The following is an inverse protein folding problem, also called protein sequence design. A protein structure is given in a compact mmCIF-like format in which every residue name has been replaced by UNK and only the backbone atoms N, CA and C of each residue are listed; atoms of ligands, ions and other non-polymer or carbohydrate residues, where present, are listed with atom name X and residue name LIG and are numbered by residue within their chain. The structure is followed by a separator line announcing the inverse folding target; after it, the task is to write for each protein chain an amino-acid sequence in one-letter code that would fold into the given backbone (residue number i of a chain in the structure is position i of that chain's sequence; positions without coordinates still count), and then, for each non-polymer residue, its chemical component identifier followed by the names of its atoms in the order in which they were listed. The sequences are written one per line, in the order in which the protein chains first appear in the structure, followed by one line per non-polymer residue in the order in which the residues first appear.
data_IF_955044939769
#
_entry.id   IF_955044939769
#
_cell.length_a   1.000
_cell.length_b   1.000
_cell.length_c   1.000
_cell.angle_alpha   90.00
_cell.angle_beta   90.00
_cell.angle_gamma   90.00
#
_symmetry.space_group_name_H-M   'P 1'
#
loop_
_entity.id
_entity.type
_entity.pdbx_description
1 polymer ?
#
# COMPACT_ATOMS: atom_id res chain seq x y z
N UNK A 1 -10.84 -9.22 4.39
CA UNK A 1 -9.42 -8.41 4.30
C UNK A 1 -9.10 -7.63 3.78
N UNK A 2 -8.34 -6.32 3.08
CA UNK A 2 -7.81 -5.60 1.79
C UNK A 2 -6.44 -6.22 1.75
N UNK A 3 -6.35 -5.77 0.67
CA UNK A 3 -4.84 -6.18 0.47
C UNK A 3 -4.11 -4.82 -0.04
N UNK A 4 -2.70 -4.73 0.22
CA UNK A 4 -1.69 -3.74 0.05
C UNK A 4 -0.42 -4.33 0.02
N UNK A 5 0.10 -3.01 -0.96
CA UNK A 5 2.02 -3.63 -1.65
C UNK A 5 2.28 -2.16 -0.57
N UNK A 6 3.19 -2.92 -0.13
CA UNK A 6 4.40 -1.73 0.85
C UNK A 6 5.78 -2.04 0.01
N UNK A 7 5.89 -0.65 -0.73
CA UNK A 7 6.89 -0.44 -1.39
C UNK A 7 8.05 0.44 -0.62
N UNK A 8 9.44 0.26 -0.88
CA UNK A 8 10.36 1.27 -0.38
C UNK A 8 11.48 1.04 -0.17
N UNK A 9 12.62 1.48 0.38
CA UNK A 9 13.88 1.39 0.20
C UNK A 9 14.50 1.02 2.16
N UNK A 10 15.28 0.33 2.20
CA UNK A 10 16.16 0.82 3.67
C UNK A 10 17.18 2.41 3.29
N UNK A 11 16.84 3.15 4.45
CA UNK A 11 18.57 4.37 4.85
C UNK A 11 19.88 3.78 4.81
N UNK A 12 20.68 4.57 4.31
CA UNK A 12 22.03 3.77 4.54
C UNK A 12 22.43 2.88 5.95
N UNK A 13 21.67 4.20 6.66
CA UNK A 13 22.12 3.71 8.48
C UNK A 13 21.12 1.98 8.49
N UNK A 14 20.09 1.61 7.80
CA UNK A 14 19.67 0.85 8.13
C UNK A 14 20.08 -0.52 7.73
N UNK A 15 20.51 -0.46 6.07
CA UNK A 15 21.48 -1.42 5.42
C UNK A 15 22.46 -1.52 6.67
N UNK A 16 23.43 -0.44 6.88
CA UNK A 16 24.81 -0.94 7.66
C UNK A 16 24.52 -1.88 8.98
N UNK A 17 23.43 -0.86 9.36
CA UNK A 17 23.07 -2.03 10.36
C UNK A 17 22.51 -3.72 10.50
N UNK A 18 21.69 -4.33 9.03
CA UNK A 18 21.29 -4.77 8.62
C UNK A 18 22.64 -5.83 7.84
N UNK A 19 23.35 -5.49 7.31
CA UNK A 19 24.75 -6.07 7.19
C UNK A 19 25.78 -6.54 8.38
N UNK A 20 25.75 -5.72 9.01
CA UNK A 20 26.07 -6.27 11.15
C UNK A 20 25.46 -7.43 11.45
N UNK A 21 23.93 -6.98 11.29
CA UNK A 21 23.16 -8.05 12.46
C UNK A 21 21.78 -8.11 11.38
N UNK A 22 21.97 -8.97 10.60
CA UNK A 22 20.45 -9.22 9.36
C UNK A 22 19.78 -9.56 10.31
N UNK A 23 19.22 -9.97 11.46
CA UNK A 23 18.33 -10.33 11.90
C UNK A 23 16.68 -10.75 10.99
N UNK A 24 15.65 -11.19 11.12
CA UNK A 24 14.44 -11.77 10.42
C UNK A 24 13.53 -10.97 9.67
N UNK A 25 13.85 -10.13 8.98
CA UNK A 25 12.80 -8.91 8.42
C UNK A 25 11.23 -9.60 8.47
N UNK A 26 11.54 -10.61 8.17
CA UNK A 26 9.86 -10.85 7.76
C UNK A 26 9.22 -11.26 8.80
N UNK A 27 9.78 -11.82 9.85
CA UNK A 27 9.01 -12.00 11.93
C UNK A 27 8.79 -10.36 11.70
N UNK A 28 10.08 -9.31 11.81
CA UNK A 28 9.78 -7.72 11.87
C UNK A 28 8.28 -7.76 11.68
N UNK A 29 8.72 -7.51 10.03
CA UNK A 29 7.55 -7.11 9.39
C UNK A 29 5.72 -7.77 9.66
N UNK A 30 5.80 -9.61 9.72
CA UNK A 30 4.89 -9.84 10.02
C UNK A 30 4.19 -9.50 11.96
N UNK A 31 5.16 -9.25 12.61
CA UNK A 31 4.57 -8.90 14.17
C UNK A 31 3.92 -7.49 13.69
N UNK A 32 4.28 -6.49 13.16
CA UNK A 32 3.57 -5.11 12.72
C UNK A 32 2.41 -5.19 12.10
N UNK A 33 2.11 -6.15 11.47
CA UNK A 33 1.09 -6.72 10.87
C UNK A 33 0.17 -6.97 11.23
N UNK A 34 0.29 -8.12 12.50
CA UNK A 34 -0.21 -8.83 13.20
C UNK A 34 -0.90 -7.55 14.19
N UNK A 35 -0.01 -6.94 14.59
CA UNK A 35 -0.23 -5.80 15.81
C UNK A 35 -1.63 -4.72 15.23
N UNK A 36 -1.66 -4.72 13.93
CA UNK A 36 -2.95 -4.30 13.34
C UNK A 36 -4.48 -4.65 13.10
N UNK A 37 -3.67 -6.40 12.92
CA UNK A 37 -5.16 -6.74 13.00
C UNK A 37 -4.94 -7.94 11.92
N UNK A 38 -3.81 -7.53 11.31
CA UNK A 38 -3.89 -7.98 9.81
C UNK A 38 -2.42 -8.76 9.63
N UNK A 39 -1.75 -9.10 8.18
CA UNK A 39 -0.99 -10.47 7.77
C UNK A 39 -0.06 -9.99 6.92
N UNK A 40 1.22 -10.79 6.96
CA UNK A 40 2.02 -10.28 5.97
C UNK A 40 1.26 -11.69 4.87
N UNK A 41 1.52 -11.88 3.77
CA UNK A 41 1.10 -12.48 2.52
C UNK A 41 2.88 -13.19 1.86
N UNK A 42 3.69 -12.07 1.66
CA UNK A 42 4.57 -11.84 0.90
C UNK A 42 5.45 -11.07 1.28
N UNK A 43 6.73 -11.14 1.45
CA UNK A 43 7.90 -10.32 1.43
C UNK A 43 9.17 -10.64 0.43
N UNK A 44 9.42 -9.33 -0.80
CA UNK A 44 11.00 -9.57 -1.51
C UNK A 44 11.38 -8.34 -0.92
N UNK A 45 12.92 -8.63 -1.32
CA UNK A 45 13.81 -7.70 -1.30
C UNK A 45 13.92 -7.67 -2.91
N UNK A 46 14.45 -6.60 -3.28
CA UNK A 46 14.46 -6.30 -4.82
C UNK A 46 15.41 -5.34 -5.40
N UNK A 47 16.02 -4.85 -6.34
CA UNK A 47 17.33 -4.40 -6.81
C UNK A 47 16.25 -3.48 -7.52
N UNK A 48 17.42 -2.14 -7.55
CA UNK A 48 16.83 -0.72 -8.31
C UNK A 48 16.31 0.28 -7.54
N UNK A 49 15.33 0.76 -7.89
CA UNK A 49 14.81 2.51 -7.02
C UNK A 49 14.44 1.82 -5.49
N UNK A 50 13.62 0.68 -5.33
CA UNK A 50 13.12 0.23 -4.33
C UNK A 50 13.96 -1.07 -3.61
N UNK A 51 13.84 -1.41 -2.79
CA UNK A 51 14.75 -2.54 -1.99
C UNK A 51 13.80 -3.31 -1.47
N UNK A 52 12.65 -3.26 -1.02
CA UNK A 52 11.75 -4.72 -1.00
C UNK A 52 9.80 -4.07 -1.29
N UNK A 53 9.52 -5.40 -1.37
CA UNK A 53 8.09 -5.12 -1.55
C UNK A 53 7.54 -6.55 -0.74
N UNK A 54 6.18 -5.68 0.21
CA UNK A 54 5.67 -6.62 1.01
C UNK A 54 3.91 -6.41 0.56
N UNK A 55 3.64 -7.33 0.56
CA UNK A 55 2.13 -7.70 0.19
C UNK A 55 1.50 -8.47 1.43
N UNK A 56 0.35 -7.29 1.98
CA UNK A 56 -0.04 -6.86 3.18
C UNK A 56 -1.73 -7.77 3.57
N UNK A 57 -2.10 -8.25 4.23
CA UNK A 57 -3.89 -8.00 4.53
C UNK A 57 -3.74 -7.32 5.72
N UNK A 58 -5.22 -6.26 5.88
CA UNK A 58 -5.12 -5.27 6.50
C UNK A 58 -6.59 -5.27 6.55
N UNK A 59 -7.61 -4.93 7.86
CA UNK A 59 -8.57 -5.12 8.08
C UNK A 59 -9.79 -3.83 7.26
N UNK A 60 -8.42 -2.84 6.87
CA UNK A 60 -9.50 -1.55 6.47
C UNK A 60 -8.05 -0.76 6.31
N UNK A 61 -7.90 0.82 6.07
CA UNK A 61 -7.27 1.40 4.94
C UNK A 61 -7.12 2.40 6.38
N UNK A 62 -7.55 2.45 7.63
CA UNK A 62 -6.80 2.95 8.66
C UNK A 62 -5.84 1.65 9.27
N UNK A 63 -6.06 0.60 9.54
CA UNK A 63 -5.36 -0.51 9.81
C UNK A 63 -3.90 -0.20 9.18
N UNK A 64 -4.14 -0.51 7.79
CA UNK A 64 -2.94 -0.41 6.67
C UNK A 64 -2.25 0.84 6.62
N UNK A 65 -2.64 2.22 6.75
CA UNK A 65 -2.48 3.32 6.96
C UNK A 65 -1.62 3.57 8.52
N UNK A 66 -1.98 2.99 9.60
CA UNK A 66 -1.07 2.90 10.64
C UNK A 66 0.00 2.16 10.72
N UNK A 67 0.27 0.58 10.27
CA UNK A 67 1.30 0.15 9.71
C UNK A 67 2.26 1.22 9.15
N UNK A 68 1.64 1.75 7.90
CA UNK A 68 3.01 2.63 7.24
C UNK A 68 3.67 3.86 7.61
N UNK A 69 3.06 4.18 8.69
CA UNK A 69 2.98 5.36 9.63
C UNK A 69 3.89 4.75 10.93
N UNK A 70 3.76 3.93 11.27
CA UNK A 70 4.47 3.10 12.36
C UNK A 70 5.50 2.43 11.58
N UNK A 71 6.19 1.96 10.74
CA UNK A 71 7.33 1.87 10.05
C UNK A 71 7.68 2.94 9.19
N UNK A 72 7.24 3.93 9.03
CA UNK A 72 7.56 5.42 8.35
C UNK A 72 8.29 5.98 9.39
N UNK A 73 7.81 5.71 10.80
CA UNK A 73 8.45 6.32 11.95
C UNK A 73 10.02 6.52 12.11
N UNK A 74 10.15 4.62 11.91
CA UNK A 74 11.18 4.16 12.36
C UNK A 74 13.26 5.24 12.26
N UNK A 75 12.38 5.61 11.04
CA UNK A 75 14.11 6.31 10.40
C UNK A 75 14.74 5.54 9.36
N UNK A 76 14.14 3.86 9.51
CA UNK A 76 14.87 3.16 8.75
C UNK A 76 14.38 2.89 7.23
N UNK A 77 13.39 3.48 7.05
CA UNK A 77 12.25 3.82 5.43
C UNK A 77 13.07 4.58 4.13
N UNK A 78 12.86 4.70 3.62
CA UNK A 78 13.01 6.16 2.34
C UNK A 78 11.67 5.54 1.24
N UNK A 79 11.12 6.67 1.04
CA UNK A 79 9.97 6.26 -0.16
C UNK A 79 9.48 5.20 -0.21
N UNK A 80 8.82 5.57 1.40
CA UNK A 80 7.80 4.66 1.64
C UNK A 80 6.02 4.75 0.73
N UNK A 81 5.70 3.69 0.14
CA UNK A 81 4.42 3.84 -0.47
C UNK A 81 3.75 2.65 0.24
N UNK A 82 2.02 2.92 0.47
CA UNK A 82 1.47 1.89 0.53
C UNK A 82 0.39 2.25 -0.44
N UNK A 83 0.37 0.83 -1.43
CA UNK A 83 -0.50 0.80 -2.33
C UNK A 83 -1.70 -0.14 -1.90
N UNK A 84 -3.44 0.34 -2.25
CA UNK A 84 -4.29 -0.65 -1.95
C UNK A 84 -4.44 -1.21 -3.21
N UNK A 85 -4.32 -2.35 -3.10
CA UNK A 85 -4.82 -3.40 -3.97
C UNK A 85 -5.96 -3.87 -4.30
N UNK A 86 -6.66 -4.09 -5.34
CA UNK A 86 -7.92 -4.09 -5.69
C UNK A 86 -8.16 -5.81 -6.58
N UNK A 87 -8.82 -6.60 -6.04
CA UNK A 87 -8.55 -8.24 -6.93
C UNK A 87 -9.39 -7.90 -8.07
N UNK A 88 -9.32 -8.62 -9.22
CA UNK A 88 -10.05 -8.74 -10.08
C UNK A 88 -11.42 -8.94 -9.80
N UNK A 89 -12.01 -9.61 -8.77
CA UNK A 89 -13.44 -9.61 -8.51
C UNK A 89 -13.61 -7.99 -7.61
N UNK A 90 -13.14 -7.84 -6.71
CA UNK A 90 -13.15 -6.58 -6.51
C UNK A 90 -13.10 -5.52 -7.89
N UNK A 91 -12.42 -5.22 -8.77
CA UNK A 91 -12.36 -4.56 -9.78
C UNK A 91 -13.95 -4.56 -10.60
N UNK A 92 -14.47 -5.75 -10.94
CA UNK A 92 -15.92 -5.68 -11.32
C UNK A 92 -16.82 -4.92 -10.45
N UNK A 93 -16.91 -4.88 -9.43
CA UNK A 93 -17.31 -3.87 -8.79
C UNK A 93 -17.34 -2.24 -9.03
N UNK A 94 -15.68 -2.29 -8.78
CA UNK A 94 -15.55 -0.80 -9.16
C UNK A 94 -15.73 -0.16 -11.09
N UNK A 95 -15.85 -1.04 -11.67
CA UNK A 95 -16.38 -1.13 -13.17
C UNK A 95 -17.42 -0.31 -13.01
N UNK A 96 -18.71 -1.22 -12.30
CA UNK A 96 -19.97 -1.33 -12.05
C UNK A 96 -20.23 0.32 -11.70
N UNK A 97 -19.97 0.80 -10.76
CA UNK A 97 -19.96 1.79 -10.13
C UNK A 97 -19.05 3.06 -10.97
N UNK A 98 -17.81 2.36 -11.44
CA UNK A 98 -17.83 3.73 -12.55
C UNK A 98 -18.44 4.29 -13.68
N UNK A 99 -19.65 2.98 -14.16
CA UNK A 99 -20.15 3.11 -15.49
C UNK A 99 -21.50 4.48 -14.87
N UNK A 100 -21.73 3.92 -13.54
CA UNK A 100 -22.72 5.40 -13.42
C UNK A 100 -21.87 6.62 -12.87
N UNK A 101 -20.59 6.57 -12.29
CA UNK A 101 -19.73 7.92 -12.06
C UNK A 101 -19.35 8.73 -13.15
N UNK A 102 -19.50 7.62 -14.60
CA UNK A 102 -19.27 8.39 -16.20
C UNK A 102 -20.09 8.59 -16.32
N UNK A 103 -21.64 8.64 -16.45
CA UNK A 103 -22.95 8.61 -17.05
C UNK A 103 -23.26 10.33 -16.40
N UNK A 104 -22.27 10.58 -14.84
CA UNK A 104 -22.53 11.78 -14.35
C UNK A 104 -21.69 12.85 -14.69
N UNK A 105 -20.24 12.29 -14.93
CA UNK A 105 -19.24 13.31 -15.24
C UNK A 105 -19.41 14.13 -16.50
N UNK A 106 -19.34 15.59 -16.09
CA UNK A 106 -18.89 16.35 -17.45
C UNK A 106 -17.38 16.52 -17.36
N UNK A 107 -16.60 16.28 -18.44
CA UNK A 107 -15.23 16.62 -18.15
C UNK A 107 -15.31 18.37 -18.61
N UNK A 108 -13.85 18.26 -17.69
CA UNK A 108 -13.55 20.12 -18.58
C UNK A 108 -14.06 20.47 -19.85
N UNK A 109 -14.01 21.68 -19.78
CA UNK A 109 -14.74 22.18 -21.09
C UNK A 109 -16.07 21.76 -21.95
N UNK A 110 -16.35 20.91 -21.41
CA UNK A 110 -17.82 20.28 -21.95
C UNK A 110 -19.05 20.99 -21.78
N UNK A 111 -19.76 21.14 -22.53
CA UNK A 111 -21.12 22.19 -22.19
C UNK A 111 -22.07 21.07 -21.46
N UNK A 112 -22.21 22.38 -20.31
CA UNK A 112 -23.62 21.31 -19.42
C UNK A 112 -24.94 21.01 -20.21
N UNK A 113 -25.30 19.80 -19.70
CA UNK A 113 -26.76 19.08 -20.32
C UNK A 113 -27.62 20.14 -19.54
N UNK A 114 -29.10 20.46 -20.49
CA UNK A 114 -29.96 21.62 -19.79
C UNK A 114 -30.03 20.96 -18.28
N UNK A 115 -30.35 21.31 -17.50
CA UNK A 115 -30.74 21.18 -16.33
C UNK A 115 -30.17 20.23 -15.25
N UNK A 116 -29.05 19.99 -15.95
CA UNK A 116 -27.83 19.20 -15.59
C UNK A 116 -26.46 19.65 -14.88
N UNK A 117 -26.29 19.71 -14.10
CA UNK A 117 -25.35 20.84 -13.57
C UNK A 117 -23.91 19.36 -12.38
#
# INVERSE_FOLDING_TARGET
MAKFAVIGGYTAEAWSKMIDNPGDRVAAVQKVAHAAGGKLEQFFWSFGDDDYLAIIDAPDDISAAAVSIAVGSSGSLRNLRTIRLITPEEGRQVLEKAKAAKAAYSPPGAKAAAGVR
#
